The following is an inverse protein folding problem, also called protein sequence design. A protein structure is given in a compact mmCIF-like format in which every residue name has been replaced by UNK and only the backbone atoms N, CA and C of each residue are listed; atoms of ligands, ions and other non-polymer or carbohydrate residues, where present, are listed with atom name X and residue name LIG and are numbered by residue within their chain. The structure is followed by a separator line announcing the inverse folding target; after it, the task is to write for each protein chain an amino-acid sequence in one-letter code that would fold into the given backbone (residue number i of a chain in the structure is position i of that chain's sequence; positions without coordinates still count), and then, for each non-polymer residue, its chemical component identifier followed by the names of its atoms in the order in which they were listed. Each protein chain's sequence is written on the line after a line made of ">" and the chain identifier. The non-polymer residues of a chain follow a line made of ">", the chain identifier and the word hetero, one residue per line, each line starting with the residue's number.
data_IF_131509733631
#
_entry.id   IF_131509733631
#
_cell.length_a   1.000
_cell.length_b   1.000
_cell.length_c   1.000
_cell.angle_alpha   90.00
_cell.angle_beta   90.00
_cell.angle_gamma   90.00
#
_symmetry.space_group_name_H-M   'P 1'
#
loop_
_entity.id
_entity.type
_entity.pdbx_description
1 polymer ?
#
# COMPACT_ATOMS: atom_id res chain seq x y z
N UNK A 1 34.74 28.24 -21.26
CA UNK A 1 36.01 27.64 -20.37
C UNK A 1 35.87 27.93 -19.08
N UNK A 2 34.72 27.04 -18.40
CA UNK A 2 34.53 25.99 -17.87
C UNK A 2 33.49 26.37 -17.07
N UNK A 3 32.41 24.71 -16.70
CA UNK A 3 31.94 23.49 -16.99
C UNK A 3 30.94 23.94 -16.51
N UNK A 4 29.80 23.07 -17.27
CA UNK A 4 28.69 22.93 -16.95
C UNK A 4 29.05 21.35 -16.11
N UNK A 5 28.21 21.07 -14.81
CA UNK A 5 28.00 20.41 -14.27
C UNK A 5 26.77 19.49 -14.76
N UNK A 6 26.91 17.78 -15.33
CA UNK A 6 25.33 17.74 -15.50
C UNK A 6 24.74 17.02 -14.16
N UNK A 7 23.37 17.79 -14.23
CA UNK A 7 22.62 17.67 -12.78
C UNK A 7 22.06 15.83 -13.28
N UNK A 8 22.66 15.01 -13.07
CA UNK A 8 21.89 13.38 -13.29
C UNK A 8 20.22 13.59 -12.51
N UNK A 9 19.51 13.32 -12.94
CA UNK A 9 18.23 13.34 -12.63
C UNK A 9 17.67 11.51 -11.93
N UNK A 10 18.13 11.49 -10.89
CA UNK A 10 17.84 9.95 -10.13
C UNK A 10 16.60 9.49 -9.86
N UNK A 11 15.49 10.82 -10.46
CA UNK A 11 14.20 10.27 -10.27
C UNK A 11 13.50 9.32 -11.08
N UNK A 12 14.12 9.10 -12.41
CA UNK A 12 13.77 8.41 -13.40
C UNK A 12 14.06 7.43 -14.08
N UNK A 13 14.63 7.00 -13.11
CA UNK A 13 15.03 5.48 -13.32
C UNK A 13 13.91 4.19 -13.15
N UNK A 14 12.91 4.57 -14.28
CA UNK A 14 11.67 3.37 -14.35
C UNK A 14 11.97 1.92 -13.85
N UNK A 15 12.00 1.76 -13.24
CA UNK A 15 12.14 0.32 -12.51
C UNK A 15 11.25 -0.61 -13.45
N UNK A 16 11.60 -1.33 -14.26
CA UNK A 16 10.84 -1.94 -15.14
C UNK A 16 10.38 -3.53 -14.03
N UNK A 17 8.76 -3.85 -14.66
CA UNK A 17 8.46 -4.99 -13.70
C UNK A 17 9.24 -5.86 -14.25
N UNK A 18 10.03 -6.29 -15.16
CA UNK A 18 10.86 -7.59 -15.24
C UNK A 18 12.21 -7.57 -15.13
N UNK A 19 12.51 -6.94 -14.15
CA UNK A 19 13.58 -6.38 -13.22
C UNK A 19 12.78 -6.82 -11.82
N UNK A 20 11.80 -6.86 -11.36
CA UNK A 20 11.36 -7.15 -10.08
C UNK A 20 10.96 -8.57 -9.97
N UNK A 21 10.74 -9.04 -11.26
CA UNK A 21 10.10 -10.65 -11.73
C UNK A 21 11.52 -11.14 -12.03
N UNK A 22 12.85 -10.59 -12.19
CA UNK A 22 14.28 -11.25 -12.41
C UNK A 22 14.56 -11.45 -10.79
N UNK A 23 14.10 -11.03 -9.69
CA UNK A 23 14.99 -10.70 -8.44
C UNK A 23 14.06 -11.80 -7.32
N UNK A 24 12.89 -11.97 -7.87
CA UNK A 24 12.05 -13.00 -6.93
C UNK A 24 12.54 -14.24 -7.00
N UNK A 25 13.24 -14.72 -8.39
CA UNK A 25 13.36 -16.02 -8.78
C UNK A 25 14.46 -16.56 -7.94
N UNK A 26 15.22 -16.18 -7.29
CA UNK A 26 16.67 -16.61 -6.47
C UNK A 26 16.85 -16.57 -5.16
N UNK A 27 16.00 -16.47 -4.47
CA UNK A 27 15.75 -16.50 -3.02
C UNK A 27 14.74 -17.24 -2.55
N UNK A 28 14.28 -17.91 -2.85
CA UNK A 28 12.90 -18.96 -2.49
C UNK A 28 12.74 -20.64 -2.78
N UNK A 29 13.82 -21.08 -2.83
CA UNK A 29 13.62 -22.81 -2.11
C UNK A 29 14.93 -23.47 -1.56
N UNK A 30 14.85 -23.68 -0.15
CA UNK A 30 15.74 -24.46 0.57
C UNK A 30 14.86 -25.41 1.83
N UNK A 31 13.85 -24.89 2.24
CA UNK A 31 13.16 -25.78 3.39
C UNK A 31 11.91 -26.18 3.38
N UNK A 32 11.72 -26.72 2.06
CA UNK A 32 9.91 -27.30 2.64
C UNK A 32 10.25 -28.55 1.69
N UNK A 33 10.53 -30.15 2.37
CA UNK A 33 10.57 -31.27 1.96
C UNK A 33 11.40 -32.21 2.89
N UNK A 34 10.23 -32.07 3.80
CA UNK A 34 10.70 -33.70 5.04
C UNK A 34 9.45 -34.16 5.38
N UNK A 35 9.05 -34.51 4.57
CA UNK A 35 7.65 -35.08 4.73
C UNK A 35 6.94 -35.98 3.23
N UNK A 36 6.72 -37.11 3.58
CA UNK A 36 6.09 -37.94 2.75
C UNK A 36 6.98 -38.23 1.49
N UNK A 37 7.78 -39.67 2.07
CA UNK A 37 8.39 -40.21 0.93
C UNK A 37 7.41 -41.21 -0.25
N UNK A 38 7.97 -41.47 -1.04
CA UNK A 38 7.61 -42.56 -2.11
C UNK A 38 8.25 -42.28 -3.53
N UNK A 39 9.01 -42.93 -3.67
CA UNK A 39 9.49 -43.61 -5.11
C UNK A 39 8.89 -43.71 -6.07
N UNK A 40 9.12 -43.24 -7.36
CA UNK A 40 9.53 -43.94 -8.51
C UNK A 40 9.82 -42.70 -9.74
N UNK A 41 11.01 -43.50 -10.70
CA UNK A 41 11.73 -43.10 -11.50
C UNK A 41 11.42 -42.40 -13.00
N UNK A 42 12.25 -41.54 -13.54
CA UNK A 42 12.35 -41.01 -15.16
C UNK A 42 10.74 -41.14 -16.14
N UNK A 43 10.76 -40.42 -17.03
CA UNK A 43 11.97 -40.37 -17.55
C UNK A 43 12.10 -38.40 -18.51
N UNK A 44 13.52 -38.34 -19.39
CA UNK A 44 14.08 -37.46 -19.89
C UNK A 44 12.43 -36.38 -20.99
N UNK A 45 12.71 -35.23 -20.94
CA UNK A 45 12.11 -34.30 -21.63
C UNK A 45 12.36 -34.46 -23.03
N UNK A 46 11.92 -34.73 -24.14
CA UNK A 46 12.05 -34.92 -25.34
C UNK A 46 11.60 -33.00 -25.96
N UNK A 47 12.41 -32.53 -26.50
CA UNK A 47 12.27 -31.35 -27.34
C UNK A 47 11.21 -31.21 -28.29
N UNK A 48 10.27 -30.48 -28.17
CA UNK A 48 8.76 -30.18 -29.39
C UNK A 48 9.57 -29.31 -29.93
N UNK A 49 9.23 -29.07 -31.32
CA UNK A 49 9.47 -27.81 -32.46
C UNK A 49 8.71 -26.91 -32.03
N UNK A 50 9.34 -25.05 -32.56
CA UNK A 50 8.89 -24.02 -32.12
C UNK A 50 7.49 -23.98 -32.74
N UNK A 51 6.35 -23.98 -31.97
CA UNK A 51 4.78 -23.10 -32.86
C UNK A 51 5.42 -21.75 -33.31
N UNK A 52 4.92 -21.65 -34.70
CA UNK A 52 4.47 -20.24 -35.14
C UNK A 52 3.71 -19.09 -34.66
N UNK A 53 4.32 -18.20 -34.32
CA UNK A 53 3.36 -17.30 -33.49
C UNK A 53 2.82 -16.38 -34.52
N UNK A 54 1.10 -16.28 -34.41
CA UNK A 54 0.47 -15.63 -35.46
C UNK A 54 0.45 -14.21 -35.11
N UNK A 55 0.55 -12.99 -35.72
CA UNK A 55 0.73 -11.66 -36.12
C UNK A 55 -0.50 -11.11 -34.63
N UNK A 56 0.06 -10.54 -33.63
CA UNK A 56 -0.69 -9.58 -32.73
C UNK A 56 -1.31 -8.43 -33.05
N UNK A 57 -2.54 -8.84 -32.68
CA UNK A 57 -3.74 -7.90 -32.78
C UNK A 57 -3.21 -6.24 -32.12
N UNK A 58 -3.04 -5.43 -32.96
CA UNK A 58 -2.98 -3.86 -32.62
C UNK A 58 -3.75 -3.93 -31.49
N UNK A 59 -3.59 -3.42 -30.20
CA UNK A 59 -4.73 -2.85 -29.41
C UNK A 59 -5.66 -1.76 -28.99
N UNK A 60 -6.72 -1.62 -29.37
CA UNK A 60 -8.06 -0.90 -29.44
C UNK A 60 -7.35 0.07 -28.64
N UNK A 61 -7.43 1.54 -29.25
CA UNK A 61 -7.51 2.58 -27.92
C UNK A 61 -8.48 2.72 -26.86
N UNK A 62 -7.59 2.69 -26.13
CA UNK A 62 -8.67 2.31 -24.17
C UNK A 62 -9.42 3.84 -24.56
N UNK A 63 -10.82 3.65 -24.48
CA UNK A 63 -11.85 4.86 -24.36
C UNK A 63 -11.55 4.78 -22.94
N UNK A 64 -11.78 6.13 -23.03
CA UNK A 64 -11.18 7.23 -21.43
C UNK A 64 -12.94 6.63 -20.83
N UNK A 65 -12.19 6.18 -19.56
CA UNK A 65 -13.71 6.09 -18.48
C UNK A 65 -14.19 7.43 -18.23
N UNK A 66 -15.60 8.04 -17.65
CA UNK A 66 -16.19 8.21 -17.26
C UNK A 66 -15.55 9.25 -16.37
N UNK A 67 -15.49 10.41 -15.89
CA UNK A 67 -14.97 10.88 -14.68
C UNK A 67 -16.26 10.46 -13.53
N UNK A 68 -15.36 9.85 -12.47
CA UNK A 68 -16.20 9.28 -11.79
C UNK A 68 -17.21 10.19 -10.59
N UNK A 69 -18.37 9.59 -10.47
CA UNK A 69 -19.61 10.84 -10.49
C UNK A 69 -18.85 10.98 -8.51
N UNK A 70 -19.13 12.35 -7.90
CA UNK A 70 -18.79 12.85 -6.95
C UNK A 70 -19.40 11.78 -5.70
N UNK A 71 -18.64 11.73 -5.05
CA UNK A 71 -18.72 10.79 -3.54
C UNK A 71 -19.27 11.39 -2.78
N UNK A 72 -20.72 11.07 -2.11
CA UNK A 72 -20.98 12.08 -1.14
C UNK A 72 -20.90 11.63 0.00
N UNK A 73 -20.24 11.86 1.16
CA UNK A 73 -20.58 11.35 2.60
C UNK A 73 -21.92 11.87 3.78
N UNK A 74 -22.69 12.66 3.01
CA UNK A 74 -23.74 13.69 3.57
C UNK A 74 -24.00 12.29 5.18
N UNK A 75 -23.95 12.98 5.74
CA UNK A 75 -24.56 11.57 6.62
C UNK A 75 -23.55 11.03 7.88
N UNK A 76 -22.72 10.96 6.98
CA UNK A 76 -21.62 10.23 7.79
C UNK A 76 -20.81 10.75 8.36
N UNK A 77 -20.13 10.47 9.70
CA UNK A 77 -19.45 11.02 10.80
C UNK A 77 -18.39 10.43 11.49
N UNK A 78 -16.88 10.68 10.70
CA UNK A 78 -15.72 10.38 11.49
C UNK A 78 -15.15 10.37 12.50
N UNK A 79 -15.24 9.34 13.45
CA UNK A 79 -14.29 9.53 14.80
C UNK A 79 -12.82 9.62 15.03
N UNK A 80 -12.67 10.85 14.96
CA UNK A 80 -11.11 10.37 14.88
C UNK A 80 -10.08 10.78 16.00
N UNK A 81 -8.91 10.43 16.57
CA UNK A 81 -8.35 10.43 17.45
C UNK A 81 -6.99 11.23 17.16
N UNK A 82 -6.39 12.10 17.49
CA UNK A 82 -5.51 13.47 17.81
C UNK A 82 -4.80 13.48 18.69
N UNK A 83 -3.49 14.35 18.50
CA UNK A 83 -2.26 14.69 19.61
C UNK A 83 -2.33 16.39 19.87
N UNK A 84 -2.60 16.61 20.66
CA UNK A 84 -2.35 17.99 21.22
C UNK A 84 -1.51 18.85 20.16
N UNK A 85 -0.15 19.06 19.50
CA UNK A 85 0.40 19.47 18.65
C UNK A 85 -0.04 19.49 17.17
N UNK A 86 -1.21 18.79 17.09
CA UNK A 86 -1.46 18.05 15.45
C UNK A 86 -2.61 18.72 15.19
N UNK A 87 -3.43 19.38 16.78
CA UNK A 87 -4.76 19.84 16.47
C UNK A 87 -5.53 20.93 15.19
N UNK A 88 -4.10 22.22 15.24
CA UNK A 88 -4.84 23.44 14.27
C UNK A 88 -4.76 22.46 12.93
N UNK A 89 -3.73 21.53 12.75
CA UNK A 89 -3.44 20.73 10.98
C UNK A 89 -4.83 20.02 11.68
N UNK A 90 -5.47 19.23 12.18
CA UNK A 90 -6.59 18.66 12.26
C UNK A 90 -7.78 19.36 11.82
N UNK A 91 -7.81 19.90 12.31
CA UNK A 91 -9.15 20.95 12.10
C UNK A 91 -9.52 21.82 10.74
N UNK A 92 -8.10 22.01 10.30
CA UNK A 92 -8.24 22.28 8.60
C UNK A 92 -8.63 20.78 7.55
N UNK A 93 -8.05 19.95 7.99
CA UNK A 93 -8.27 18.91 7.45
C UNK A 93 -9.74 18.21 7.31
N UNK A 94 -10.23 18.67 8.99
CA UNK A 94 -12.31 18.48 8.78
C UNK A 94 -12.71 19.40 7.96
N UNK A 95 -12.32 20.84 8.06
CA UNK A 95 -12.98 21.56 7.38
C UNK A 95 -13.01 21.38 6.00
N UNK A 96 -11.86 20.66 5.47
CA UNK A 96 -11.62 20.35 3.85
C UNK A 96 -12.52 18.96 3.67
N UNK A 97 -12.36 18.41 4.63
CA UNK A 97 -13.61 16.90 4.25
C UNK A 97 -14.73 17.24 4.20
N UNK A 98 -15.19 18.40 5.12
CA UNK A 98 -16.87 18.70 4.90
C UNK A 98 -16.99 19.45 3.95
N UNK A 99 -16.23 20.30 3.01
CA UNK A 99 -16.04 21.19 2.11
C UNK A 99 -16.53 20.24 0.65
N UNK A 100 -15.40 19.20 0.75
CA UNK A 100 -15.18 18.53 -0.09
C UNK A 100 -16.18 17.16 -0.33
N UNK A 101 -16.78 16.63 1.04
CA UNK A 101 -17.95 15.75 0.98
C UNK A 101 -19.29 15.81 1.49
N UNK A 102 -19.39 16.91 1.97
CA UNK A 102 -20.77 17.09 2.75
C UNK A 102 -20.49 15.91 3.87
N UNK A 103 -19.57 15.17 4.31
CA UNK A 103 -19.48 14.31 5.72
C UNK A 103 -19.42 15.28 6.63
N UNK A 104 -19.00 14.79 7.75
CA UNK A 104 -18.87 15.45 9.34
C UNK A 104 -17.75 14.29 9.83
N UNK A 105 -16.97 15.00 10.31
CA UNK A 105 -15.91 14.42 11.05
C UNK A 105 -15.44 15.39 12.72
N UNK A 106 -14.98 14.29 13.68
CA UNK A 106 -14.99 14.49 14.89
C UNK A 106 -13.35 14.30 15.32
N UNK A 107 -13.00 15.16 16.10
CA UNK A 107 -11.35 14.47 16.95
C UNK A 107 -11.29 14.07 18.66
N UNK A 108 -11.19 13.29 18.78
CA UNK A 108 -10.21 13.08 20.29
C UNK A 108 -8.91 13.71 20.48
N UNK A 109 -8.81 14.91 21.37
CA UNK A 109 -7.56 14.88 21.97
C UNK A 109 -6.64 13.44 22.80
N UNK A 110 -5.72 12.77 22.44
CA UNK A 110 -5.44 12.03 23.52
C UNK A 110 -3.90 12.71 23.60
N UNK A 111 -3.57 12.57 25.11
CA UNK A 111 -2.01 13.10 25.09
C UNK A 111 -0.97 12.49 24.61
N UNK A 112 0.45 12.48 24.27
CA UNK A 112 1.38 11.34 23.93
C UNK A 112 1.45 10.55 24.54
N UNK A 113 1.54 11.00 26.27
CA UNK A 113 1.69 9.97 26.95
C UNK A 113 1.13 8.75 27.25
N UNK A 114 -0.78 8.85 27.07
CA UNK A 114 -1.32 7.94 26.68
C UNK A 114 -1.57 7.02 25.50
N UNK A 115 -1.27 7.83 24.69
CA UNK A 115 -1.32 7.45 22.95
C UNK A 115 -1.15 5.95 23.18
N UNK A 116 -0.10 5.30 23.73
CA UNK A 116 0.70 4.24 23.53
C UNK A 116 -0.32 3.08 23.87
N UNK A 117 -0.77 3.30 25.17
CA UNK A 117 -1.00 2.78 26.08
C UNK A 117 -3.16 2.10 25.12
N UNK A 118 -3.65 3.45 25.17
CA UNK A 118 -4.65 3.49 24.75
C UNK A 118 -5.01 3.04 22.82
N UNK A 119 -4.40 3.10 22.07
CA UNK A 119 -4.23 2.40 20.92
C UNK A 119 -4.07 0.99 21.01
N UNK A 120 -2.86 0.78 22.38
CA UNK A 120 -2.42 -0.91 21.91
C UNK A 120 -4.03 -1.32 22.74
N UNK A 121 -4.55 -0.81 23.39
CA UNK A 121 -6.10 -1.08 24.24
C UNK A 121 -7.38 -1.25 22.88
N UNK A 122 -7.07 0.18 22.16
CA UNK A 122 -8.37 0.40 20.98
C UNK A 122 -7.78 -0.92 20.12
N UNK A 123 -6.55 -1.46 20.17
CA UNK A 123 -5.99 -2.18 18.64
C UNK A 123 -6.59 -3.76 19.03
N UNK A 124 -6.51 -3.66 20.49
CA UNK A 124 -6.77 -5.16 20.99
C UNK A 124 -8.23 -5.41 21.18
N UNK A 125 -9.08 -4.48 21.27
CA UNK A 125 -10.33 -5.14 21.45
C UNK A 125 -11.24 -4.49 20.34
N UNK A 126 -10.35 -4.08 19.19
CA UNK A 126 -11.08 -3.96 17.70
C UNK A 126 -12.08 -2.80 17.84
N UNK A 127 -12.00 -1.69 18.92
CA UNK A 127 -12.82 -0.61 18.72
C UNK A 127 -13.46 -0.46 17.74
N UNK A 128 -14.67 -0.25 17.77
CA UNK A 128 -15.04 -0.10 16.11
C UNK A 128 -15.72 1.12 16.24
N UNK A 129 -15.62 1.76 17.26
CA UNK A 129 -16.21 3.44 18.08
C UNK A 129 -14.99 4.49 17.37
N UNK A 130 -14.36 3.72 16.42
CA UNK A 130 -13.00 4.49 16.02
C UNK A 130 -12.93 4.28 14.49
N UNK A 131 -12.86 5.64 13.70
CA UNK A 131 -12.05 5.72 12.31
C UNK A 131 -11.08 5.52 12.06
N UNK A 132 -10.34 6.68 12.76
CA UNK A 132 -8.77 6.99 12.35
C UNK A 132 -8.45 7.51 13.40
N UNK A 133 -6.69 7.06 13.54
CA UNK A 133 -6.05 7.63 14.41
C UNK A 133 -4.68 7.88 14.01
N UNK A 134 -4.40 9.40 14.88
CA UNK A 134 -3.27 10.05 14.43
C UNK A 134 -2.05 8.83 15.41
N UNK A 135 -1.07 8.71 14.33
CA UNK A 135 0.06 7.10 14.79
C UNK A 135 1.17 8.29 14.54
N UNK A 136 2.35 7.47 14.96
CA UNK A 136 3.70 8.08 14.83
C UNK A 136 4.69 6.80 14.44
N UNK A 137 5.40 7.06 13.85
CA UNK A 137 6.44 6.24 13.57
C UNK A 137 6.91 4.95 14.38
N UNK A 138 7.40 5.63 15.23
CA UNK A 138 7.90 4.29 16.68
C UNK A 138 7.01 3.46 17.22
N UNK A 139 5.70 4.34 17.24
CA UNK A 139 4.34 3.07 17.55
C UNK A 139 4.05 2.13 16.71
N UNK A 140 3.93 2.86 15.24
CA UNK A 140 3.52 1.75 14.59
C UNK A 140 4.70 0.76 13.85
N UNK A 141 5.89 0.95 14.33
CA UNK A 141 6.72 -0.25 13.72
C UNK A 141 6.34 -1.38 14.88
N UNK A 142 5.73 -1.52 15.88
CA UNK A 142 5.54 -2.62 16.79
C UNK A 142 4.71 -3.13 16.04
N UNK A 143 3.99 -2.92 14.77
CA UNK A 143 2.34 -3.57 14.25
C UNK A 143 2.67 -4.55 12.74
N UNK A 144 4.49 -4.05 12.45
CA UNK A 144 4.34 -4.22 10.72
C UNK A 144 5.47 -5.76 10.32
N UNK A 145 5.79 -6.55 11.39
CA UNK A 145 5.98 -7.99 11.59
C UNK A 145 5.64 -9.42 11.52
N UNK A 146 3.83 -8.79 11.43
CA UNK A 146 3.39 -10.10 12.31
C UNK A 146 2.37 -10.70 10.98
#
# INVERSE_FOLDING_TARGET
>A
MTDETPTTNLLTSAVSRRQVLKGSLLAGSAAFLAACGATTASPEPSVAPPESQAPGASPAPATEAPPAAPVSYAGVTLNNSTGGYSIPAFQLGLDAWQAETGGNATFTNIPFDEKSIKYAGMIATQDASWDLHYTYDVFMQRFGTR
#
